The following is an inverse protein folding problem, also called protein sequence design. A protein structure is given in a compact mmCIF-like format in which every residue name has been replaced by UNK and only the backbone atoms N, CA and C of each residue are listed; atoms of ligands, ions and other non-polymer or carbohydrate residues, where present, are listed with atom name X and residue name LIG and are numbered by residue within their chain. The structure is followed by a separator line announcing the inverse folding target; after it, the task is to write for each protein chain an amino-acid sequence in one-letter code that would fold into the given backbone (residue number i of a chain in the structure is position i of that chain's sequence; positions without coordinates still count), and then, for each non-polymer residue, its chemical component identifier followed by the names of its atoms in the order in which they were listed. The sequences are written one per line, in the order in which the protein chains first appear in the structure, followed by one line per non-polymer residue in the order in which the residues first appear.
data_IF_546298859984
#
_entry.id   IF_546298859984
#
_cell.length_a   1.000
_cell.length_b   1.000
_cell.length_c   1.000
_cell.angle_alpha   90.00
_cell.angle_beta   90.00
_cell.angle_gamma   90.00
#
_symmetry.space_group_name_H-M   'P 1'
#
loop_
_entity.id
_entity.type
_entity.pdbx_description
1 polymer ?
#
# COMPACT_ATOMS: atom_id res chain seq x y z
N UNK A 1 -16.95 27.38 -20.32
CA UNK A 1 -16.03 26.76 -19.18
C UNK A 1 -15.28 25.36 -19.51
N UNK A 2 -14.28 25.77 -19.79
CA UNK A 2 -13.11 24.36 -19.97
C UNK A 2 -13.06 23.99 -18.47
N UNK A 3 -13.98 22.11 -18.62
CA UNK A 3 -13.88 20.95 -17.36
C UNK A 3 -11.94 21.52 -17.11
N UNK A 4 -11.91 21.93 -16.09
CA UNK A 4 -10.35 22.12 -15.79
C UNK A 4 -9.52 20.39 -15.41
N UNK A 5 -10.86 19.25 -14.71
CA UNK A 5 -10.83 18.15 -14.72
C UNK A 5 -10.10 17.12 -15.72
N UNK A 6 -10.76 17.53 -17.00
CA UNK A 6 -10.33 16.52 -17.79
C UNK A 6 -9.10 16.47 -18.40
N UNK A 7 -7.74 17.37 -18.10
CA UNK A 7 -6.57 17.74 -17.93
C UNK A 7 -5.64 16.71 -17.08
N UNK A 8 -5.80 15.80 -16.20
CA UNK A 8 -5.56 15.21 -15.65
C UNK A 8 -5.80 14.11 -15.82
N UNK A 9 -4.83 12.90 -16.41
CA UNK A 9 -4.06 11.78 -17.34
C UNK A 9 -4.19 10.75 -16.10
N UNK A 10 -4.78 10.95 -14.66
CA UNK A 10 -4.71 9.80 -13.78
C UNK A 10 -6.50 8.96 -13.79
N UNK A 11 -6.44 8.14 -14.43
CA UNK A 11 -7.75 7.29 -14.08
C UNK A 11 -7.49 6.92 -12.36
N UNK A 12 -7.85 7.37 -11.62
CA UNK A 12 -8.10 6.69 -10.02
C UNK A 12 -9.11 5.50 -10.38
N UNK A 13 -8.28 4.06 -10.19
CA UNK A 13 -9.08 3.27 -10.46
C UNK A 13 -9.55 3.10 -8.47
N UNK A 14 -10.95 2.53 -8.12
CA UNK A 14 -11.02 2.41 -6.68
C UNK A 14 -11.84 1.03 -7.11
N UNK A 15 -11.75 -0.04 -5.73
CA UNK A 15 -12.13 -1.24 -5.51
C UNK A 15 -13.65 -1.09 -4.75
N UNK A 16 -14.10 0.34 -3.92
CA UNK A 16 -15.28 0.53 -3.60
C UNK A 16 -16.25 0.75 -4.28
N UNK A 17 -17.43 -0.15 -3.79
CA UNK A 17 -18.42 -0.13 -4.07
C UNK A 17 -20.06 0.58 -3.99
N UNK A 18 -19.36 1.73 -2.86
CA UNK A 18 -20.21 2.83 -2.68
C UNK A 18 -19.26 4.20 -2.11
N UNK A 19 -19.78 5.27 -1.62
CA UNK A 19 -19.45 6.37 -1.12
C UNK A 19 -18.85 6.09 0.09
N UNK A 20 -19.51 5.31 1.13
CA UNK A 20 -19.02 5.09 2.51
C UNK A 20 -17.85 3.96 2.26
N UNK A 21 -17.46 3.11 1.62
CA UNK A 21 -16.60 2.80 0.95
C UNK A 21 -15.54 3.34 0.91
N UNK A 22 -15.34 4.56 -0.01
CA UNK A 22 -14.55 5.44 -0.35
C UNK A 22 -14.20 5.84 0.93
N UNK A 23 -15.14 7.08 1.83
CA UNK A 23 -14.72 7.68 3.01
C UNK A 23 -13.84 6.85 3.92
N UNK A 24 -14.01 5.62 4.21
CA UNK A 24 -13.75 4.11 5.16
C UNK A 24 -12.18 4.10 4.42
N UNK A 25 -12.01 3.89 3.03
CA UNK A 25 -10.70 3.73 2.56
C UNK A 25 -9.79 4.85 2.20
N UNK A 26 -10.55 6.09 2.75
CA UNK A 26 -9.44 7.70 2.84
C UNK A 26 -9.71 7.77 4.23
N UNK A 27 -9.92 7.09 5.12
CA UNK A 27 -9.75 7.81 6.61
C UNK A 27 -8.66 6.22 7.12
N UNK A 28 -8.75 4.80 6.54
CA UNK A 28 -7.83 4.18 6.91
C UNK A 28 -6.17 4.81 6.12
N UNK A 29 -6.31 5.17 4.89
CA UNK A 29 -5.32 6.12 4.64
C UNK A 29 -4.86 6.64 5.22
N UNK A 30 -5.38 7.89 5.90
CA UNK A 30 -5.42 8.88 6.77
C UNK A 30 -4.32 7.98 7.98
N UNK A 31 -5.00 6.92 9.14
CA UNK A 31 -4.41 6.61 9.60
C UNK A 31 -3.14 5.82 9.76
N UNK A 32 -2.67 5.40 8.24
CA UNK A 32 -1.51 5.29 7.91
C UNK A 32 -0.44 6.01 7.96
N UNK A 33 -0.99 7.48 7.50
CA UNK A 33 0.12 8.50 7.47
C UNK A 33 0.28 9.26 8.90
N UNK A 34 -0.45 8.79 9.69
CA UNK A 34 -0.52 9.77 11.48
C UNK A 34 0.48 8.47 11.95
N UNK A 35 0.36 7.25 11.54
CA UNK A 35 1.38 6.19 11.97
C UNK A 35 2.81 6.16 11.21
N UNK A 36 3.30 7.30 10.67
CA UNK A 36 4.52 7.58 9.77
C UNK A 36 4.78 6.70 9.09
N UNK A 37 3.56 6.19 7.84
CA UNK A 37 3.58 5.47 6.48
C UNK A 37 3.17 7.04 5.55
N UNK A 38 4.24 7.51 5.59
CA UNK A 38 3.93 8.61 4.98
C UNK A 38 3.78 8.33 2.81
N UNK A 39 3.97 9.37 1.86
CA UNK A 39 3.85 8.92 0.61
C UNK A 39 5.37 8.13 0.14
N UNK A 40 6.60 8.67 0.59
CA UNK A 40 7.82 7.87 0.65
C UNK A 40 7.32 6.45 1.05
N UNK A 41 7.18 6.15 2.03
CA UNK A 41 7.45 5.10 2.56
C UNK A 41 6.15 3.87 2.03
N UNK A 42 5.32 4.18 1.94
CA UNK A 42 3.77 3.70 1.24
C UNK A 42 4.37 3.13 -0.05
N UNK A 43 5.13 4.01 -0.56
CA UNK A 43 5.43 3.62 -2.06
C UNK A 43 6.87 2.39 -2.05
N UNK A 44 7.90 3.12 -1.24
CA UNK A 44 9.20 2.06 -1.24
C UNK A 44 8.78 0.84 -0.47
N UNK A 45 7.91 0.75 0.29
CA UNK A 45 7.29 -0.87 0.83
C UNK A 45 6.76 -1.73 0.03
N UNK A 46 5.76 -0.68 -0.89
CA UNK A 46 4.82 -1.38 -1.94
C UNK A 46 5.55 -1.86 -3.52
N UNK A 47 6.45 -1.06 -3.63
CA UNK A 47 7.53 -1.33 -4.97
C UNK A 47 8.73 -2.04 -4.49
N UNK A 48 9.29 -2.44 -3.42
CA UNK A 48 9.96 -3.26 -2.98
C UNK A 48 9.72 -4.73 -2.21
N UNK A 49 8.04 -4.59 -2.25
CA UNK A 49 8.19 -6.38 -1.56
C UNK A 49 8.00 -7.14 -2.47
N UNK A 50 8.23 -7.49 -4.02
CA UNK A 50 8.89 -8.38 -4.86
C UNK A 50 10.29 -8.42 -5.14
N UNK A 51 10.84 -7.65 -4.31
CA UNK A 51 12.56 -7.65 -4.82
C UNK A 51 13.28 -8.80 -4.20
N UNK A 52 14.14 -9.22 -4.95
CA UNK A 52 14.67 -10.66 -4.19
C UNK A 52 13.91 -12.10 -4.39
N UNK A 53 12.69 -11.30 -4.86
CA UNK A 53 11.46 -12.43 -5.20
C UNK A 53 11.84 -13.43 -6.38
N UNK A 54 11.57 -14.85 -6.58
CA UNK A 54 11.44 -15.25 -8.09
C UNK A 54 9.90 -16.21 -8.41
N UNK A 55 9.87 -16.35 -9.48
CA UNK A 55 8.42 -16.96 -9.56
C UNK A 55 8.20 -18.57 -9.22
N UNK A 56 9.05 -18.79 -8.59
CA UNK A 56 8.68 -19.82 -7.79
C UNK A 56 9.03 -19.99 -6.20
N UNK A 57 8.94 -18.28 -5.52
CA UNK A 57 9.58 -18.33 -4.40
C UNK A 57 8.15 -17.17 -3.87
N UNK A 58 6.62 -17.48 -3.66
CA UNK A 58 6.23 -16.88 -2.78
C UNK A 58 6.53 -16.08 -1.77
N UNK A 59 6.38 -14.44 -1.70
CA UNK A 59 7.09 -14.07 -0.27
C UNK A 59 5.99 -13.97 0.85
N UNK A 60 6.38 -15.38 1.46
CA UNK A 60 5.08 -15.86 2.47
C UNK A 60 6.04 -15.89 3.92
N UNK A 61 6.12 -14.40 4.83
CA UNK A 61 7.13 -13.93 5.40
C UNK A 61 5.92 -13.73 6.84
N UNK A 62 6.68 -13.80 7.89
CA UNK A 62 6.40 -13.16 9.28
C UNK A 62 6.62 -11.75 8.75
N UNK A 63 6.27 -10.91 10.19
CA UNK A 63 6.56 -9.53 10.22
C UNK A 63 7.55 -9.04 10.25
N UNK A 64 8.81 -10.04 11.50
CA UNK A 64 9.91 -10.01 11.16
C UNK A 64 10.84 -9.93 10.23
N UNK A 65 10.35 -11.44 9.41
CA UNK A 65 10.60 -11.79 8.27
C UNK A 65 10.50 -10.40 7.18
N UNK A 66 9.77 -9.50 6.89
CA UNK A 66 9.13 -8.19 6.53
C UNK A 66 10.48 -7.60 6.84
N UNK A 67 10.60 -7.11 8.03
CA UNK A 67 11.72 -6.28 8.48
C UNK A 67 12.68 -6.29 7.80
N UNK A 68 13.29 -7.61 8.01
CA UNK A 68 14.74 -7.91 7.39
C UNK A 68 14.84 -8.41 6.24
N UNK A 69 13.31 -8.44 5.36
CA UNK A 69 13.64 -8.46 3.67
C UNK A 69 13.07 -6.62 3.38
N UNK A 70 12.83 -5.57 3.81
CA UNK A 70 13.13 -4.21 3.93
C UNK A 70 13.98 -3.92 4.27
N UNK A 71 15.00 -4.12 5.09
CA UNK A 71 16.18 -3.71 5.85
C UNK A 71 17.30 -3.68 4.37
N UNK A 72 17.02 -5.01 3.94
CA UNK A 72 18.35 -5.52 2.38
C UNK A 72 18.40 -4.00 1.55
N UNK A 73 17.39 -3.71 1.47
CA UNK A 73 16.69 -2.39 0.53
C UNK A 73 16.95 -0.91 1.10
N UNK A 74 17.39 -0.92 2.36
CA UNK A 74 17.42 0.37 3.50
C UNK A 74 16.41 1.20 3.69
N UNK A 75 14.99 0.07 3.70
CA UNK A 75 13.69 1.08 3.88
C UNK A 75 13.83 0.71 4.98
N UNK A 76 13.80 1.41 6.16
CA UNK A 76 13.37 2.20 7.42
C UNK A 76 11.72 2.26 7.85
N UNK A 77 11.31 0.38 8.23
CA UNK A 77 10.23 0.55 8.95
C UNK A 77 9.84 -0.30 10.39
N UNK A 78 8.87 -0.60 11.03
CA UNK A 78 9.06 -1.33 12.17
C UNK A 78 7.89 -2.41 12.11
N UNK A 79 7.80 -2.90 12.72
CA UNK A 79 6.41 -4.22 12.56
C UNK A 79 5.30 -3.67 12.52
N UNK A 80 4.72 -2.78 13.80
CA UNK A 80 3.28 -1.84 13.68
C UNK A 80 2.96 -1.39 12.28
N UNK A 81 4.46 -0.69 11.92
CA UNK A 81 3.99 -0.26 10.49
C UNK A 81 3.49 -1.05 9.86
N UNK A 82 4.12 -2.26 9.51
CA UNK A 82 4.43 -3.36 8.39
C UNK A 82 2.64 -4.23 8.55
N UNK A 83 2.20 -4.41 9.74
CA UNK A 83 0.96 -4.49 10.26
C UNK A 83 0.29 -3.98 9.54
N UNK A 84 0.03 -2.65 9.65
CA UNK A 84 -1.17 -1.56 9.47
C UNK A 84 -1.16 -1.20 7.50
N UNK A 85 0.34 -1.47 7.09
CA UNK A 85 0.43 -1.85 5.34
C UNK A 85 -0.29 -2.83 5.13
N UNK A 86 0.32 -3.64 5.87
CA UNK A 86 -0.25 -5.15 4.97
C UNK A 86 -1.87 -5.54 5.46
N UNK A 87 -2.44 -4.87 6.38
CA UNK A 87 -3.99 -5.23 6.81
C UNK A 87 -4.70 -4.35 5.54
N UNK A 88 -4.26 -2.99 5.72
CA UNK A 88 -4.45 -1.86 4.56
C UNK A 88 -4.81 -2.67 3.08
N UNK A 89 -3.67 -3.05 2.95
CA UNK A 89 -3.54 -3.97 1.07
C UNK A 89 -4.46 -5.27 1.33
N UNK A 90 -4.43 -6.05 2.50
CA UNK A 90 -5.50 -7.35 2.58
C UNK A 90 -6.83 -6.66 2.09
N UNK A 91 -7.21 -5.49 2.97
CA UNK A 91 -8.75 -4.97 3.00
C UNK A 91 -9.14 -4.65 1.82
N UNK A 92 -8.36 -3.55 1.10
CA UNK A 92 -8.76 -2.86 -0.40
C UNK A 92 -8.03 -3.23 -1.26
N UNK A 93 -7.09 -4.15 -1.49
CA UNK A 93 -6.12 -4.59 -2.67
C UNK A 93 -5.85 -6.04 -2.13
N UNK A 94 -7.18 -7.05 -1.72
CA UNK A 94 -7.27 -8.63 -1.13
C UNK A 94 -6.36 -9.48 -2.40
N UNK A 95 -6.01 -8.83 -3.50
CA UNK A 95 -5.60 -9.37 -5.05
C UNK A 95 -4.38 -9.44 -4.79
N UNK A 96 -3.78 -8.45 -3.82
CA UNK A 96 -2.04 -8.71 -3.74
C UNK A 96 -1.64 -9.33 -2.52
N UNK A 97 -1.81 -9.40 -1.25
CA UNK A 97 -1.48 -9.86 -0.59
C UNK A 97 -2.76 -10.90 0.27
N UNK A 98 -1.93 -11.75 1.28
CA UNK A 98 -3.11 -12.67 1.99
C UNK A 98 -2.70 -13.13 2.87
N UNK A 99 -3.37 -13.19 4.12
CA UNK A 99 -2.43 -13.63 5.23
C UNK A 99 -3.05 -15.09 6.15
N UNK A 100 -1.80 -15.82 6.08
CA UNK A 100 -2.47 -17.52 6.97
C UNK A 100 -1.44 -17.50 8.05
N UNK A 101 -2.19 -17.68 9.92
CA UNK A 101 -1.49 -18.21 10.95
C UNK A 101 -0.85 -16.35 11.22
N UNK A 102 0.50 -16.76 11.15
CA UNK A 102 1.21 -15.35 11.46
C UNK A 102 2.23 -14.54 10.64
N UNK A 103 1.52 -15.35 9.26
CA UNK A 103 2.54 -14.94 8.03
C UNK A 103 1.64 -14.52 6.73
N UNK A 104 2.60 -13.25 6.08
CA UNK A 104 1.62 -12.47 4.99
C UNK A 104 2.59 -12.87 3.95
N UNK A 105 1.56 -13.42 3.01
CA UNK A 105 1.94 -13.70 1.79
C UNK A 105 1.77 -12.86 0.18
N UNK A 106 2.82 -12.38 -0.38
CA UNK A 106 2.46 -12.05 -1.39
C UNK A 106 1.88 -12.46 -3.06
N UNK A 107 0.63 -12.35 -3.00
CA UNK A 107 0.04 -13.24 -4.56
C UNK A 107 0.45 -12.22 -5.63
N UNK A 108 0.47 -11.28 -5.89
CA UNK A 108 0.73 -10.64 -7.16
C UNK A 108 1.23 -9.33 -7.11
N UNK A 109 2.16 -8.94 -8.11
CA UNK A 109 3.04 -7.74 -8.00
C UNK A 109 1.73 -6.41 -8.44
N UNK A 110 2.22 -5.72 -7.10
CA UNK A 110 1.33 -4.01 -6.91
C UNK A 110 2.21 -3.29 -7.83
N UNK A 111 0.78 -2.94 -8.90
CA UNK A 111 1.27 -1.86 -9.99
C UNK A 111 0.85 -0.77 -9.32
N UNK A 112 1.98 0.19 -9.36
CA UNK A 112 1.90 1.72 -8.43
C UNK A 112 0.63 2.56 -9.45
N UNK A 113 0.28 2.10 -10.99
CA UNK A 113 -1.07 2.53 -11.37
C UNK A 113 -2.38 2.81 -10.69
N UNK A 114 -2.58 1.30 -10.06
CA UNK A 114 -3.65 0.60 -9.00
C UNK A 114 -3.69 1.71 -7.84
N UNK A 115 -2.81 2.49 -7.08
CA UNK A 115 -2.73 2.90 -5.94
C UNK A 115 -2.97 4.47 -6.06
N UNK A 116 -3.45 5.03 -6.86
CA UNK A 116 -4.09 6.26 -7.33
C UNK A 116 -4.60 7.30 -6.56
N UNK A 117 -5.48 6.43 -5.28
CA UNK A 117 -6.32 7.30 -3.93
C UNK A 117 -5.17 7.69 -2.93
N UNK A 118 -4.72 5.90 -2.99
CA UNK A 118 -3.41 6.23 -2.49
C UNK A 118 -2.70 7.24 -1.89
N UNK A 119 -1.97 7.33 -3.15
CA UNK A 119 -1.00 8.98 -3.58
C UNK A 119 -1.77 10.10 -3.69
N UNK A 120 -3.06 10.07 -3.91
CA UNK A 120 -3.56 11.40 -3.59
C UNK A 120 -3.45 11.96 -2.15
N UNK A 121 -4.46 10.77 -1.62
CA UNK A 121 -4.34 11.28 -0.03
C UNK A 121 -3.14 11.22 1.03
N UNK A 122 -2.11 10.80 0.82
CA UNK A 122 -1.03 10.43 1.27
C UNK A 122 -0.20 11.70 1.07
N UNK A 123 -0.18 12.12 -0.36
CA UNK A 123 0.38 13.59 -0.81
C UNK A 123 -0.15 14.83 0.00
N UNK A 124 -1.12 14.78 -0.10
CA UNK A 124 -1.78 15.88 0.73
C UNK A 124 -1.79 16.04 1.93
N UNK A 125 -1.45 14.96 2.75
CA UNK A 125 -1.04 15.02 4.37
C UNK A 125 0.18 15.07 4.26
N UNK A 126 1.20 14.73 3.36
CA UNK A 126 2.62 15.28 3.79
C UNK A 126 3.03 16.60 3.66
N UNK A 127 2.11 17.71 2.84
CA UNK A 127 2.16 18.88 2.39
C UNK A 127 1.52 19.51 3.83
N UNK A 128 1.01 19.03 4.60
CA UNK A 128 0.31 19.53 5.67
C UNK A 128 0.99 20.26 7.32
#
# INVERSE_FOLDING_TARGET
MKNIFNQYPITIKTNCMSENDLFEQIDEIKKLSYEGLGSSLFFDLLINAHNGTSASKKNTFTIDEWVEHYEVYKIVTNPDQLILFFEYLQRFHSGLISKSDKKYTLINSPRRENFGLELIVLKTMDND
#
